data_IF_428158586802
#
_entry.id   IF_428158586802
#
_cell.length_a   1.000
_cell.length_b   1.000
_cell.length_c   1.000
_cell.angle_alpha   90.00
_cell.angle_beta   90.00
_cell.angle_gamma   90.00
#
_symmetry.space_group_name_H-M   'P 1'
#
loop_
_entity.id
_entity.type
_entity.pdbx_description
1 polymer ?
#
# COMPACT_ATOMS: atom_id res chain seq x y z
N UNK A 1 37.09 -1.84 31.11
CA UNK A 1 36.37 -3.06 30.06
C UNK A 1 35.11 -2.42 29.05
N UNK A 2 35.74 -1.86 28.08
CA UNK A 2 34.56 -1.01 27.12
C UNK A 2 33.78 -2.17 26.84
N UNK A 3 32.62 -1.66 26.93
CA UNK A 3 30.93 -2.20 26.59
C UNK A 3 31.52 -1.68 25.22
N UNK A 4 31.62 -2.61 24.52
CA UNK A 4 31.66 -3.07 22.23
C UNK A 4 30.17 -2.39 22.45
N UNK A 5 29.52 -1.23 22.12
CA UNK A 5 28.38 -0.58 21.85
C UNK A 5 28.72 -0.98 20.09
N UNK A 6 27.48 -1.93 19.86
CA UNK A 6 27.29 -2.23 18.29
C UNK A 6 26.74 -1.23 17.89
N UNK A 7 27.34 -0.74 16.80
CA UNK A 7 27.12 0.27 15.43
C UNK A 7 25.86 0.63 15.27
N UNK A 8 25.29 1.51 14.88
CA UNK A 8 23.82 1.34 15.03
C UNK A 8 23.18 1.27 13.59
N UNK A 9 23.96 0.77 12.37
CA UNK A 9 23.98 0.17 11.13
C UNK A 9 23.78 -1.60 11.57
N UNK A 10 23.72 -2.23 13.15
CA UNK A 10 23.77 -3.75 13.17
C UNK A 10 22.40 -3.82 14.05
N UNK A 11 22.22 -2.90 15.00
CA UNK A 11 21.12 -2.83 16.01
C UNK A 11 19.87 -2.93 14.74
N UNK A 12 19.11 -4.32 14.46
CA UNK A 12 17.83 -4.80 14.19
C UNK A 12 17.45 -5.16 14.59
N UNK A 13 15.43 -5.50 14.33
CA UNK A 13 14.83 -6.47 15.61
C UNK A 13 14.73 -7.45 16.01
N UNK A 14 15.32 -8.31 15.09
CA UNK A 14 15.77 -9.57 14.75
C UNK A 14 17.14 -10.10 15.57
N UNK A 15 17.48 -8.89 16.36
CA UNK A 15 18.51 -9.34 17.23
C UNK A 15 18.42 -8.72 18.74
N UNK A 16 18.42 -9.94 19.81
CA UNK A 16 18.20 -10.05 20.91
C UNK A 16 19.32 -9.63 21.66
N UNK A 17 19.17 -8.47 22.86
CA UNK A 17 20.22 -8.72 24.42
C UNK A 17 19.90 -9.22 25.00
N UNK A 18 20.54 -10.35 25.49
CA UNK A 18 20.82 -11.13 26.72
C UNK A 18 21.59 -10.76 27.69
N UNK A 19 20.63 -10.84 28.52
CA UNK A 19 21.68 -10.18 30.04
C UNK A 19 22.28 -11.42 31.07
N UNK A 20 23.14 -11.84 31.03
CA UNK A 20 23.75 -12.86 31.80
C UNK A 20 23.81 -12.35 33.22
N UNK A 21 23.85 -13.39 34.47
CA UNK A 21 23.81 -13.33 35.55
C UNK A 21 25.16 -11.62 36.34
N UNK A 22 25.79 -11.92 35.54
CA UNK A 22 26.85 -10.89 35.97
C UNK A 22 26.83 -9.76 35.67
N UNK A 23 25.50 -9.24 34.68
CA UNK A 23 25.18 -8.49 34.05
C UNK A 23 25.99 -7.93 32.72
N UNK A 24 26.75 -8.85 32.14
CA UNK A 24 27.55 -8.74 30.30
C UNK A 24 26.32 -8.70 29.72
N UNK A 25 25.94 -7.90 28.64
CA UNK A 25 25.01 -7.97 27.81
C UNK A 25 25.93 -8.56 26.54
N UNK A 26 24.75 -9.30 25.84
CA UNK A 26 24.93 -10.22 24.77
C UNK A 26 24.28 -10.34 23.87
N UNK A 27 24.66 -10.25 22.40
CA UNK A 27 23.82 -10.02 20.98
C UNK A 27 23.74 -11.52 20.42
N UNK A 28 22.33 -11.58 20.73
CA UNK A 28 22.11 -12.86 19.76
C UNK A 28 21.02 -12.92 19.04
N UNK A 29 21.47 -13.39 17.22
CA UNK A 29 20.63 -13.48 16.81
C UNK A 29 20.27 -14.68 16.38
N UNK A 30 18.51 -15.14 16.77
CA UNK A 30 18.12 -15.77 16.51
C UNK A 30 16.69 -15.87 15.67
N UNK A 31 16.91 -16.23 14.37
CA UNK A 31 15.93 -15.74 13.13
C UNK A 31 14.82 -17.29 12.91
N UNK A 32 15.38 -18.23 13.37
CA UNK A 32 14.91 -19.77 13.03
C UNK A 32 13.54 -19.94 13.76
N UNK A 33 12.37 -20.26 12.79
CA UNK A 33 11.03 -20.05 12.98
C UNK A 33 10.51 -21.77 12.55
N UNK A 34 10.38 -22.26 13.25
CA UNK A 34 9.90 -24.02 13.21
C UNK A 34 8.27 -23.93 12.37
N UNK A 35 7.61 -22.66 12.41
CA UNK A 35 6.50 -22.39 11.60
C UNK A 35 6.05 -22.30 10.06
N UNK A 36 7.84 -22.03 9.84
CA UNK A 36 8.22 -21.74 8.13
C UNK A 36 7.97 -23.16 7.39
N UNK A 37 7.61 -22.86 6.37
CA UNK A 37 7.20 -24.39 5.63
C UNK A 37 7.25 -23.56 4.10
N UNK A 38 7.96 -24.69 3.50
CA UNK A 38 8.90 -24.09 2.15
C UNK A 38 7.32 -25.23 0.89
N UNK A 39 7.63 -24.38 -0.21
CA UNK A 39 6.52 -24.26 -0.64
C UNK A 39 7.20 -25.66 -2.23
N UNK A 40 6.24 -25.79 -2.47
CA UNK A 40 6.17 -27.22 -3.33
C UNK A 40 6.38 -26.97 -4.98
N UNK A 41 6.93 -27.44 -5.71
CA UNK A 41 6.28 -27.30 -7.27
C UNK A 41 5.00 -28.02 -7.58
N UNK A 42 4.25 -28.78 -7.00
CA UNK A 42 2.51 -28.61 -6.66
C UNK A 42 1.94 -28.07 -6.06
N UNK A 43 2.11 -27.07 -5.00
CA UNK A 43 1.29 -26.15 -4.44
C UNK A 43 1.76 -24.61 -5.46
N UNK A 44 2.78 -24.49 -6.01
CA UNK A 44 2.96 -23.27 -7.22
C UNK A 44 2.10 -23.93 -8.30
N UNK A 45 1.93 -25.06 -8.62
CA UNK A 45 1.39 -25.66 -10.24
C UNK A 45 -0.29 -25.59 -9.88
N UNK A 46 -0.77 -25.88 -8.52
CA UNK A 46 -1.90 -26.10 -7.87
C UNK A 46 -2.51 -24.72 -7.82
N UNK A 47 -2.16 -24.04 -7.41
CA UNK A 47 -1.94 -22.52 -7.18
C UNK A 47 -2.70 -21.36 -8.54
N UNK A 48 -1.60 -21.86 -9.78
CA UNK A 48 -1.51 -21.26 -11.05
C UNK A 48 -2.70 -21.77 -11.32
N UNK A 49 -3.14 -23.51 -11.33
CA UNK A 49 -4.04 -24.02 -12.27
C UNK A 49 -5.48 -23.88 -11.77
N UNK A 50 -5.49 -22.62 -10.56
CA UNK A 50 -6.91 -22.57 -9.77
C UNK A 50 -7.01 -21.12 -10.67
N UNK A 51 -5.99 -20.46 -11.25
CA UNK A 51 -6.10 -19.09 -12.04
C UNK A 51 -6.14 -19.13 -13.36
N UNK A 52 -6.10 -20.29 -13.70
CA UNK A 52 -6.36 -20.57 -15.44
C UNK A 52 -4.96 -20.88 -16.12
N UNK A 53 -3.89 -20.60 -15.43
CA UNK A 53 -2.53 -21.35 -15.79
C UNK A 53 -2.02 -22.41 -15.64
N UNK A 54 -2.32 -23.82 -16.40
CA UNK A 54 -2.27 -24.87 -16.65
C UNK A 54 -0.61 -25.88 -17.28
N UNK A 55 -0.23 -24.72 -17.39
CA UNK A 55 1.45 -24.63 -17.91
C UNK A 55 2.59 -25.19 -16.70
N UNK A 56 3.04 -26.15 -16.84
CA UNK A 56 4.07 -26.74 -15.47
C UNK A 56 4.93 -25.13 -15.73
N UNK A 57 5.40 -24.84 -14.04
CA UNK A 57 6.64 -24.11 -13.57
C UNK A 57 8.21 -24.49 -14.52
N UNK A 58 8.63 -23.45 -14.99
CA UNK A 58 10.31 -23.83 -14.87
C UNK A 58 11.17 -23.72 -14.13
N UNK A 59 11.12 -22.86 -13.19
CA UNK A 59 11.90 -22.50 -12.38
C UNK A 59 11.28 -22.40 -10.46
N UNK A 60 11.33 -23.35 -9.84
CA UNK A 60 10.43 -23.30 -8.35
C UNK A 60 11.17 -22.33 -7.54
N UNK A 61 12.55 -22.36 -7.36
CA UNK A 61 13.52 -21.54 -6.82
C UNK A 61 13.09 -19.76 -7.11
N UNK A 62 12.71 -19.61 -8.14
CA UNK A 62 12.25 -18.05 -8.15
C UNK A 62 10.53 -17.97 -7.47
N UNK A 63 9.53 -19.20 -7.24
CA UNK A 63 8.73 -18.89 -6.79
C UNK A 63 9.00 -19.58 -5.04
N UNK A 64 9.83 -20.31 -4.80
CA UNK A 64 10.79 -20.44 -3.36
C UNK A 64 10.91 -19.01 -2.58
N UNK A 65 11.77 -18.42 -3.76
CA UNK A 65 12.37 -16.47 -3.21
C UNK A 65 11.38 -15.57 -2.84
N UNK A 66 10.18 -15.88 -3.64
CA UNK A 66 8.78 -15.07 -3.49
C UNK A 66 8.68 -14.60 -1.84
N UNK A 67 8.38 -15.86 -1.49
CA UNK A 67 7.99 -16.27 -0.29
C UNK A 67 8.87 -16.05 0.69
N UNK A 68 10.09 -15.14 0.68
CA UNK A 68 11.14 -15.11 2.07
C UNK A 68 11.54 -13.77 1.58
N UNK A 69 10.52 -13.61 3.40
CA UNK A 69 10.75 -12.13 3.69
C UNK A 69 12.65 -12.04 4.27
N UNK A 70 12.58 -10.63 4.08
CA UNK A 70 13.96 -10.23 4.34
C UNK A 70 14.30 -10.48 5.64
N UNK A 71 13.69 -10.90 6.97
CA UNK A 71 13.84 -11.04 8.14
C UNK A 71 14.36 -12.82 8.25
N UNK A 72 14.24 -13.18 7.02
CA UNK A 72 14.85 -15.16 6.74
C UNK A 72 15.93 -15.00 6.07
N UNK A 73 16.87 -14.26 5.70
CA UNK A 73 18.42 -13.86 4.91
C UNK A 73 19.49 -13.80 6.16
N UNK A 74 20.25 -14.86 5.85
CA UNK A 74 21.78 -14.71 5.99
C UNK A 74 22.35 -13.00 6.63
N UNK A 75 23.15 -12.74 7.34
CA UNK A 75 23.46 -11.31 7.54
C UNK A 75 24.68 -11.35 7.61
N UNK A 76 26.08 -11.61 6.93
CA UNK A 76 27.24 -12.19 6.60
C UNK A 76 27.87 -10.84 7.16
N UNK A 77 27.58 -10.05 7.90
CA UNK A 77 28.11 -8.59 8.68
C UNK A 77 28.18 -8.82 10.25
N UNK A 78 27.39 -10.03 10.45
CA UNK A 78 27.05 -10.49 11.70
C UNK A 78 28.09 -11.53 11.99
N UNK A 79 28.47 -12.36 10.88
CA UNK A 79 29.05 -13.21 11.44
C UNK A 79 30.68 -12.81 11.31
N UNK A 80 31.11 -11.40 11.39
CA UNK A 80 32.52 -10.90 11.79
C UNK A 80 32.75 -10.99 13.14
N UNK A 81 33.91 -11.37 13.68
CA UNK A 81 33.95 -11.79 14.88
C UNK A 81 34.06 -10.53 16.21
N UNK A 82 34.16 -9.68 15.16
CA UNK A 82 34.09 -8.14 16.02
C UNK A 82 33.33 -7.76 16.45
N UNK A 83 32.23 -8.01 15.60
CA UNK A 83 30.58 -7.56 16.12
C UNK A 83 30.23 -8.23 17.28
N UNK A 84 30.40 -9.18 17.90
CA UNK A 84 30.26 -9.96 19.43
C UNK A 84 28.35 -10.29 19.52
N UNK A 85 27.88 -10.66 18.35
CA UNK A 85 26.69 -11.35 17.67
C UNK A 85 26.78 -12.91 18.14
N UNK A 86 26.11 -13.58 19.11
CA UNK A 86 26.10 -15.38 18.92
C UNK A 86 25.12 -15.23 17.86
N UNK A 87 25.00 -16.09 16.73
CA UNK A 87 24.39 -16.78 16.08
C UNK A 87 23.71 -17.67 16.06
N UNK A 88 22.85 -18.24 16.78
CA UNK A 88 22.37 -19.54 16.86
C UNK A 88 22.57 -20.65 15.91
N UNK A 89 22.80 -21.87 16.19
CA UNK A 89 22.72 -22.23 15.11
C UNK A 89 21.42 -23.27 14.63
N UNK A 90 21.19 -23.33 12.94
CA UNK A 90 20.13 -23.96 12.79
C UNK A 90 19.46 -24.87 13.48
N UNK A 91 18.26 -25.52 13.95
CA UNK A 91 17.59 -25.88 14.80
C UNK A 91 16.90 -27.56 13.62
N UNK A 92 17.03 -28.65 14.13
CA UNK A 92 16.61 -29.40 13.00
C UNK A 92 15.44 -29.08 12.34
N UNK A 93 14.65 -29.09 13.39
CA UNK A 93 13.26 -28.47 12.88
C UNK A 93 12.83 -27.48 11.72
N UNK A 94 13.95 -26.45 11.54
CA UNK A 94 13.51 -25.15 10.61
C UNK A 94 14.47 -25.08 9.63
N UNK A 95 13.85 -24.43 8.88
CA UNK A 95 14.47 -24.35 7.21
C UNK A 95 15.88 -23.52 7.50
N UNK A 96 16.86 -23.59 6.47
CA UNK A 96 17.73 -23.09 6.35
C UNK A 96 17.86 -21.63 5.88
N UNK A 97 18.62 -20.71 6.46
CA UNK A 97 18.22 -19.25 6.16
C UNK A 97 18.83 -18.96 4.68
N UNK A 98 17.98 -18.27 3.97
CA UNK A 98 18.48 -17.87 2.57
C UNK A 98 19.52 -16.60 2.84
N UNK A 99 19.61 -16.66 1.29
CA UNK A 99 21.16 -15.72 0.87
C UNK A 99 19.98 -14.27 0.23
N UNK A 100 18.87 -14.82 0.25
CA UNK A 100 18.13 -13.54 -0.63
C UNK A 100 17.03 -13.51 -0.76
N UNK A 101 16.16 -12.37 -0.21
CA UNK A 101 14.93 -12.24 0.08
C UNK A 101 14.00 -11.89 -1.12
N UNK A 102 12.62 -11.75 -1.61
CA UNK A 102 11.67 -11.32 -1.76
C UNK A 102 11.47 -10.12 -2.61
N UNK A 103 12.39 -9.12 -2.19
CA UNK A 103 12.48 -7.96 -2.03
C UNK A 103 12.45 -7.06 -3.47
N UNK A 104 13.51 -7.85 -4.40
CA UNK A 104 13.73 -8.21 -5.84
C UNK A 104 12.29 -8.46 -6.50
N UNK A 105 12.26 -9.80 -6.18
CA UNK A 105 10.51 -10.04 -7.00
C UNK A 105 9.12 -9.07 -6.57
N UNK A 106 9.57 -8.16 -5.97
CA UNK A 106 7.99 -7.50 -5.33
C UNK A 106 8.32 -6.67 -6.22
N UNK A 107 9.74 -5.83 -6.17
CA UNK A 107 9.96 -4.77 -7.60
C UNK A 107 9.32 -4.95 -8.35
N UNK A 108 9.93 -5.97 -8.82
CA UNK A 108 9.39 -6.29 -10.69
C UNK A 108 8.17 -6.79 -10.80
N UNK A 109 7.17 -7.35 -9.65
CA UNK A 109 5.92 -8.24 -9.66
C UNK A 109 5.02 -7.03 -9.46
N UNK A 110 5.61 -5.55 -8.38
CA UNK A 110 5.06 -4.28 -8.31
C UNK A 110 4.17 -3.63 -9.97
N UNK A 111 5.31 -3.01 -10.93
CA UNK A 111 5.71 -2.96 -12.35
C UNK A 111 4.56 -3.78 -12.61
N UNK A 112 4.72 -4.98 -13.00
CA UNK A 112 3.95 -6.25 -13.46
C UNK A 112 2.66 -5.72 -13.33
N UNK A 113 2.14 -5.89 -11.85
CA UNK A 113 0.61 -5.47 -11.44
C UNK A 113 -0.01 -4.64 -11.95
N UNK A 114 0.70 -3.38 -12.14
CA UNK A 114 0.37 -2.31 -11.76
C UNK A 114 0.10 -2.22 -13.89
N UNK A 115 0.66 -2.59 -14.49
CA UNK A 115 0.69 -2.56 -15.80
C UNK A 115 -0.70 -3.10 -16.37
N UNK A 116 -1.04 -4.19 -15.81
CA UNK A 116 -2.08 -4.88 -16.08
C UNK A 116 -3.00 -4.96 -15.72
N UNK A 117 -2.71 -4.37 -14.16
CA UNK A 117 -4.69 -3.10 -14.01
C UNK A 117 -5.04 -1.83 -14.99
N UNK A 118 -3.60 -1.91 -15.21
CA UNK A 118 -4.48 -0.22 -16.32
C UNK A 118 -5.06 -0.96 -17.64
N UNK A 119 -3.86 -1.85 -17.75
CA UNK A 119 -4.66 -3.07 -19.21
C UNK A 119 -5.96 -3.32 -18.61
N UNK A 120 -6.57 -4.15 -17.92
CA UNK A 120 -7.51 -4.50 -17.41
C UNK A 120 -9.00 -3.71 -17.37
N UNK A 121 -8.13 -2.87 -16.23
CA UNK A 121 -9.19 -1.43 -16.04
C UNK A 121 -9.90 -0.51 -17.45
N UNK A 122 -8.87 -0.46 -18.72
CA UNK A 122 -9.51 0.37 -19.59
C UNK A 122 -9.92 -0.82 -20.74
N UNK A 123 -9.67 -2.31 -20.49
CA UNK A 123 -10.59 -2.74 -21.26
C UNK A 123 -12.01 -3.24 -20.59
N UNK A 124 -12.13 -3.07 -19.14
CA UNK A 124 -13.31 -3.10 -18.51
C UNK A 124 -14.10 -2.01 -18.57
N UNK A 125 -13.72 -0.98 -18.55
CA UNK A 125 -14.39 0.43 -18.66
C UNK A 125 -14.49 1.59 -20.18
N UNK A 126 -14.50 0.69 -21.20
CA UNK A 126 -14.33 1.42 -22.15
C UNK A 126 -14.36 2.87 -22.48
N UNK A 127 -15.59 3.18 -21.85
CA UNK A 127 -16.20 4.48 -21.38
C UNK A 127 -15.63 5.35 -20.54
N UNK A 128 -15.26 4.87 -19.73
CA UNK A 128 -14.48 5.47 -18.36
C UNK A 128 -13.40 6.44 -18.83
N UNK A 129 -13.27 7.32 -17.97
CA UNK A 129 -12.70 8.79 -17.63
C UNK A 129 -11.15 8.36 -17.37
N UNK A 130 -9.57 8.76 -17.65
CA UNK A 130 -8.58 8.82 -17.43
C UNK A 130 -8.75 8.57 -15.26
N UNK A 131 -9.32 9.96 -14.97
CA UNK A 131 -9.30 10.31 -13.60
C UNK A 131 -10.46 8.45 -12.46
N UNK A 132 -11.13 8.31 -13.49
CA UNK A 132 -11.69 7.02 -12.81
C UNK A 132 -10.82 6.04 -12.83
N UNK A 133 -10.01 5.35 -14.11
CA UNK A 133 -9.70 4.12 -14.30
C UNK A 133 -8.31 4.59 -12.75
N UNK A 134 -7.74 5.49 -12.74
CA UNK A 134 -6.51 6.05 -11.62
C UNK A 134 -7.03 5.41 -10.38
N UNK A 135 -8.24 5.91 -10.24
CA UNK A 135 -8.36 5.94 -8.54
C UNK A 135 -9.20 4.48 -8.54
N UNK A 136 -9.94 3.98 -9.40
CA UNK A 136 -10.10 2.26 -9.01
C UNK A 136 -9.20 1.51 -9.49
N UNK A 137 -7.93 2.08 -10.04
CA UNK A 137 -6.28 1.22 -9.92
C UNK A 137 -5.98 1.25 -8.53
N UNK A 138 -5.65 2.39 -7.75
CA UNK A 138 -5.06 3.16 -6.47
C UNK A 138 -5.79 1.67 -5.60
N UNK A 139 -7.05 1.71 -5.37
CA UNK A 139 -7.84 1.39 -4.91
C UNK A 139 -7.47 -0.85 -5.22
N UNK A 140 -7.26 -1.13 -6.07
CA UNK A 140 -6.80 -2.65 -6.69
C UNK A 140 -5.94 -3.05 -5.92
N UNK A 141 -4.69 -2.07 -6.48
CA UNK A 141 -3.03 -1.99 -5.69
C UNK A 141 -2.78 -2.07 -5.08
N UNK A 142 -3.52 -0.89 -3.65
CA UNK A 142 -3.16 -0.77 -2.68
C UNK A 142 -2.54 -2.23 -1.66
N UNK A 143 -1.36 -2.42 -0.94
CA UNK A 143 -0.89 -3.22 -0.61
C UNK A 143 -1.80 -3.88 0.55
N UNK A 144 -3.21 -2.95 1.00
CA UNK A 144 -4.19 -3.40 2.22
C UNK A 144 -5.10 -4.54 1.08
N UNK A 145 -5.72 -4.29 -0.04
CA UNK A 145 -6.63 -5.06 -0.82
C UNK A 145 -6.00 -6.25 -1.59
N UNK A 146 -4.65 -6.34 -2.28
CA UNK A 146 -3.81 -7.12 -2.43
C UNK A 146 -3.29 -8.07 -1.45
N UNK A 147 -2.77 -7.48 -0.32
CA UNK A 147 -2.83 -8.52 0.61
C UNK A 147 -3.82 -9.22 1.07
N UNK A 148 -5.04 -8.89 1.16
CA UNK A 148 -6.50 -9.70 1.84
C UNK A 148 -6.58 -10.73 0.50
N UNK A 149 -6.22 -10.43 -0.62
CA UNK A 149 -6.47 -11.47 -1.57
C UNK A 149 -5.20 -12.48 -1.57
N UNK A 150 -3.97 -11.94 -1.05
CA UNK A 150 -2.79 -13.10 -0.81
C UNK A 150 -3.39 -13.94 0.62
N UNK A 151 -3.88 -13.61 1.18
CA UNK A 151 -4.50 -14.30 2.15
C UNK A 151 -5.95 -15.56 2.64
N UNK A 152 -6.70 -14.37 0.89
CA UNK A 152 -7.63 -15.34 0.69
C UNK A 152 -7.33 -16.80 0.25
N UNK A 153 -6.13 -16.77 -0.82
CA UNK A 153 -5.44 -17.38 -1.60
C UNK A 153 -4.72 -18.55 -0.99
N UNK A 154 -4.89 -18.33 0.49
CA UNK A 154 -3.61 -18.52 1.90
C UNK A 154 -2.35 -18.77 0.95
N UNK A 155 -1.55 -17.69 0.59
CA UNK A 155 -0.44 -17.97 0.50
C UNK A 155 0.79 -17.27 1.94
N UNK A 156 -0.19 -16.78 2.42
CA UNK A 156 0.47 -16.73 4.14
C UNK A 156 1.09 -18.16 4.47
N UNK A 157 0.36 -18.84 4.12
CA UNK A 157 1.26 -20.26 4.99
C UNK A 157 2.49 -20.82 3.98
N UNK A 158 2.75 -20.34 3.37
CA UNK A 158 4.50 -20.44 2.85
C UNK A 158 5.09 -19.18 3.23
N UNK A 159 4.82 -17.97 3.72
CA UNK A 159 5.58 -17.05 3.94
C UNK A 159 6.74 -17.47 5.27
N UNK A 160 8.12 -17.29 4.48
CA UNK A 160 9.10 -17.91 5.48
C UNK A 160 9.44 -16.30 6.50
N UNK A 161 9.13 -16.38 7.81
CA UNK A 161 9.47 -15.43 8.63
C UNK A 161 11.08 -15.75 9.96
N UNK A 162 11.23 -14.65 10.16
CA UNK A 162 11.91 -14.85 11.34
C UNK A 162 10.94 -15.01 12.59
N UNK A 163 11.45 -15.69 13.77
CA UNK A 163 10.89 -15.67 14.57
C UNK A 163 10.20 -14.42 15.49
N UNK A 164 11.27 -13.29 15.29
CA UNK A 164 10.80 -12.27 15.85
C UNK A 164 9.14 -11.46 15.16
N UNK A 165 9.80 -11.68 13.69
CA UNK A 165 8.77 -11.02 12.25
C UNK A 165 7.17 -12.14 12.50
N UNK A 166 7.18 -13.35 13.01
CA UNK A 166 6.42 -14.51 13.52
C UNK A 166 5.34 -13.19 14.49
N UNK A 167 6.37 -13.16 15.66
CA UNK A 167 5.96 -12.46 16.91
C UNK A 167 5.09 -11.16 16.55
N UNK A 168 5.73 -10.76 15.92
CA UNK A 168 5.17 -9.05 15.49
C UNK A 168 3.96 -9.31 14.57
N UNK A 169 3.36 -10.47 14.45
CA UNK A 169 2.36 -11.09 13.56
C UNK A 169 1.99 -10.32 11.95
N UNK A 170 3.72 -10.70 11.05
CA UNK A 170 3.61 -10.22 9.61
C UNK A 170 3.13 -11.07 8.76
N UNK A 171 2.82 -12.38 9.13
CA UNK A 171 2.18 -13.79 8.39
C UNK A 171 0.79 -13.31 8.48
N UNK A 172 0.21 -12.23 9.00
CA UNK A 172 -1.32 -11.85 9.20
C UNK A 172 -1.39 -10.51 8.54
N UNK A 173 0.02 -9.68 8.97
CA UNK A 173 -0.17 -7.99 8.11
C UNK A 173 -0.67 -7.66 6.81
N UNK A 174 -1.64 -7.55 6.31
CA UNK A 174 -2.20 -7.16 4.97
C UNK A 174 -1.14 -6.21 4.15
N UNK A 175 -0.28 -5.28 4.57
CA UNK A 175 0.50 -4.82 4.27
C UNK A 175 1.84 -5.70 3.58
N UNK A 176 1.95 -6.57 4.15
CA UNK A 176 2.87 -7.35 3.92
C UNK A 176 3.29 -8.58 3.20
N UNK A 177 1.37 -8.95 2.91
CA UNK A 177 0.88 -9.61 2.10
C UNK A 177 0.65 -9.28 1.16
N UNK A 178 0.52 -8.15 0.80
CA UNK A 178 0.74 -7.27 -0.49
C UNK A 178 1.67 -7.52 -1.36
N UNK A 179 2.80 -7.02 -0.17
CA UNK A 179 4.45 -7.34 -0.77
C UNK A 179 4.53 -9.06 -1.34
N UNK A 180 3.91 -9.16 -0.41
CA UNK A 180 4.59 -11.18 -0.45
C UNK A 180 3.70 -11.25 -2.58
N UNK A 181 2.59 -11.09 -2.34
CA UNK A 181 1.80 -10.82 -3.53
C UNK A 181 2.32 -10.35 -4.36
N UNK A 182 2.83 -9.34 -5.17
CA UNK A 182 3.89 -8.47 -5.96
C UNK A 182 4.23 -9.75 -6.28
N UNK A 183 5.26 -9.82 -5.03
CA UNK A 183 6.82 -10.56 -5.24
C UNK A 183 6.19 -12.23 -5.94
N UNK A 184 5.23 -12.91 -5.53
CA UNK A 184 4.65 -13.89 -6.32
C UNK A 184 4.45 -13.60 -7.87
N UNK A 185 3.54 -12.36 -8.25
CA UNK A 185 3.17 -11.83 -9.37
C UNK A 185 4.52 -11.77 -10.28
N UNK A 186 5.68 -10.97 -10.08
CA UNK A 186 7.32 -11.30 -10.26
C UNK A 186 7.97 -12.39 -10.50
N UNK A 187 7.66 -13.61 -9.51
CA UNK A 187 8.15 -14.87 -10.19
C UNK A 187 7.35 -15.72 -11.38
N UNK A 188 5.75 -15.15 -11.26
CA UNK A 188 5.28 -16.01 -12.15
C UNK A 188 6.04 -15.17 -13.93
N UNK A 189 6.22 -14.07 -14.18
CA UNK A 189 6.38 -12.81 -14.67
C UNK A 189 8.03 -13.37 -14.99
N UNK A 190 8.94 -13.80 -14.60
CA UNK A 190 10.51 -14.50 -14.49
C UNK A 190 10.36 -15.85 -15.34
N UNK A 191 9.35 -16.40 -14.72
CA UNK A 191 9.46 -17.95 -14.82
C UNK A 191 9.13 -18.28 -16.17
N UNK A 192 8.14 -17.74 -16.52
CA UNK A 192 7.19 -17.59 -18.51
C UNK A 192 7.67 -16.88 -19.31
N UNK A 193 8.68 -16.03 -18.71
CA UNK A 193 9.78 -15.12 -19.61
C UNK A 193 10.98 -15.90 -19.78
N UNK A 194 11.28 -17.24 -19.24
CA UNK A 194 12.64 -17.82 -19.46
C UNK A 194 13.69 -17.04 -19.72
N UNK A 195 14.07 -16.04 -19.19
CA UNK A 195 15.39 -14.70 -18.87
C UNK A 195 16.54 -15.67 -19.15
N UNK A 196 17.11 -16.69 -19.66
CA UNK A 196 18.57 -16.64 -19.77
C UNK A 196 19.66 -15.89 -20.11
N UNK A 197 20.08 -15.46 -18.70
CA UNK A 197 21.58 -14.15 -18.74
C UNK A 197 22.58 -15.05 -18.99
N UNK A 198 22.62 -15.44 -20.40
CA UNK A 198 23.80 -15.81 -20.46
C UNK A 198 24.79 -15.33 -21.24
N UNK A 199 25.31 -14.07 -20.50
CA UNK A 199 26.22 -12.76 -20.86
C UNK A 199 27.18 -13.43 -20.17
N UNK A 200 28.41 -13.56 -20.49
CA UNK A 200 29.24 -12.91 -19.97
C UNK A 200 30.41 -11.85 -20.14
N UNK A 201 29.64 -10.72 -21.04
CA UNK A 201 30.36 -9.29 -21.35
C UNK A 201 29.10 -8.28 -22.10
N UNK A 202 28.01 -9.04 -22.70
CA UNK A 202 26.61 -8.57 -23.39
C UNK A 202 25.61 -8.06 -21.83
N UNK A 203 25.46 -7.76 -21.39
CA UNK A 203 24.35 -7.54 -20.28
C UNK A 203 23.41 -7.29 -20.86
N UNK A 204 23.03 -6.71 -22.01
CA UNK A 204 22.05 -6.46 -22.73
C UNK A 204 21.40 -7.20 -23.60
N UNK A 205 21.72 -8.23 -24.57
CA UNK A 205 21.38 -8.96 -25.13
C UNK A 205 20.62 -9.95 -24.75
N UNK A 206 20.19 -10.10 -23.31
CA UNK A 206 19.13 -10.74 -22.60
C UNK A 206 18.32 -9.97 -22.19
N UNK A 207 18.55 -9.41 -21.84
CA UNK A 207 17.56 -8.23 -20.52
C UNK A 207 16.65 -7.62 -21.25
N UNK A 208 15.84 -7.78 -22.21
CA UNK A 208 14.65 -7.15 -22.81
C UNK A 208 13.76 -8.44 -23.96
N UNK A 209 14.05 -9.57 -23.73
CA UNK A 209 13.28 -10.83 -24.81
C UNK A 209 12.28 -10.89 -23.60
N UNK A 210 11.02 -10.27 -24.23
CA UNK A 210 9.59 -10.28 -23.67
C UNK A 210 9.34 -11.87 -24.07
N UNK A 211 9.04 -12.40 -23.52
CA UNK A 211 8.32 -13.90 -23.42
C UNK A 211 7.01 -14.02 -23.28
N UNK A 212 6.47 -14.94 -22.39
CA UNK A 212 5.58 -15.38 -22.67
C UNK A 212 4.66 -15.06 -21.07
N UNK A 213 5.46 -14.50 -20.32
CA UNK A 213 5.51 -13.84 -19.16
C UNK A 213 4.25 -12.88 -18.83
N UNK A 214 4.35 -12.41 -19.93
CA UNK A 214 3.07 -11.11 -20.20
C UNK A 214 1.83 -11.96 -19.90
N UNK A 215 1.62 -12.48 -20.74
CA UNK A 215 0.40 -13.53 -21.01
C UNK A 215 0.27 -14.32 -19.37
N UNK A 216 0.77 -15.23 -19.61
CA UNK A 216 0.78 -15.46 -17.75
C UNK A 216 0.30 -14.69 -16.85
N UNK A 217 0.92 -13.79 -16.78
CA UNK A 217 0.67 -12.63 -15.66
C UNK A 217 -0.90 -12.16 -15.66
N UNK A 218 -0.84 -11.64 -17.29
CA UNK A 218 -2.18 -10.95 -17.26
C UNK A 218 -3.05 -11.84 -16.83
N UNK A 219 -3.48 -13.45 -17.51
CA UNK A 219 -4.10 -14.68 -16.94
C UNK A 219 -4.17 -14.40 -15.43
N UNK A 220 -3.30 -14.70 -15.31
CA UNK A 220 -3.39 -14.59 -13.56
C UNK A 220 -3.94 -13.40 -12.42
N UNK A 221 -3.73 -12.35 -12.90
CA UNK A 221 -4.17 -11.50 -12.81
C UNK A 221 -5.72 -10.62 -12.91
N UNK A 222 -6.02 -10.78 -14.17
CA UNK A 222 -7.38 -10.98 -14.05
C UNK A 222 -8.39 -12.16 -13.58
N UNK A 223 -8.33 -12.99 -14.07
CA UNK A 223 -8.43 -14.71 -12.44
C UNK A 223 -8.46 -14.23 -11.48
N UNK A 224 -7.72 -13.63 -10.74
CA UNK A 224 -7.60 -13.15 -9.50
C UNK A 224 -8.46 -11.89 -8.93
N UNK A 225 -8.47 -10.75 -9.86
CA UNK A 225 -9.43 -9.85 -9.53
C UNK A 225 -10.89 -10.04 -10.11
N UNK A 226 -10.95 -11.36 -10.75
CA UNK A 226 -13.00 -11.60 -11.38
C UNK A 226 -13.38 -12.37 -9.81
N UNK A 227 -12.44 -13.47 -9.43
CA UNK A 227 -12.70 -14.15 -8.05
C UNK A 227 -12.65 -13.31 -6.76
N UNK A 228 -12.11 -12.57 -6.63
CA UNK A 228 -11.85 -11.65 -5.28
C UNK A 228 -12.16 -9.88 -5.50
N UNK A 229 -12.48 -9.28 -6.60
CA UNK A 229 -12.88 -8.20 -6.30
C UNK A 229 -14.44 -8.56 -6.47
N UNK A 230 -15.09 -7.03 -5.20
CA UNK A 230 -16.74 -6.97 -5.67
C UNK A 230 -16.28 -5.75 -6.36
N UNK A 231 -16.75 -6.15 -7.76
CA UNK A 231 -16.70 -4.84 -8.48
C UNK A 231 -17.54 -4.05 -8.33
N UNK A 232 -18.74 -4.01 -7.71
CA UNK A 232 -19.79 -3.70 -7.41
C UNK A 232 -20.13 -2.51 -6.10
N UNK A 233 -19.41 -3.04 -5.41
CA UNK A 233 -18.77 -2.41 -4.16
C UNK A 233 -17.73 -1.12 -4.80
N UNK A 234 -16.30 -1.50 -5.39
CA UNK A 234 -15.52 -0.85 -5.74
C UNK A 234 -15.80 0.05 -6.80
N UNK A 235 -17.11 0.06 -7.80
CA UNK A 235 -17.64 1.29 -8.45
C UNK A 235 -18.66 2.03 -8.19
N UNK A 236 -19.33 1.54 -7.14
CA UNK A 236 -20.10 2.31 -6.19
C UNK A 236 -19.29 2.95 -5.03
N UNK A 237 -18.45 2.67 -4.57
CA UNK A 237 -17.79 3.63 -3.29
C UNK A 237 -16.95 4.81 -4.01
N UNK A 238 -17.12 5.98 -4.20
CA UNK A 238 -16.73 7.15 -4.36
C UNK A 238 -16.62 7.51 -3.03
N UNK A 239 -15.31 6.68 -2.29
CA UNK A 239 -15.06 7.63 -1.26
C UNK A 239 -13.71 8.64 -1.01
N UNK A 240 -13.95 9.10 -2.26
CA UNK A 240 -12.57 10.04 -2.88
C UNK A 240 -13.82 11.57 -2.58
N UNK A 241 -13.97 12.06 -2.13
CA UNK A 241 -15.26 12.70 -1.59
C UNK A 241 -14.81 14.28 -1.60
N UNK A 242 -13.18 14.22 -1.09
CA UNK A 242 -12.55 15.38 -1.61
C UNK A 242 -12.35 15.86 -3.32
N UNK A 243 -11.89 15.24 -4.17
CA UNK A 243 -11.82 14.82 -5.60
C UNK A 243 -13.12 15.35 -5.75
N UNK A 244 -14.62 14.91 -5.52
CA UNK A 244 -15.63 14.91 -5.97
C UNK A 244 -16.17 15.97 -5.62
N UNK A 245 -16.28 17.16 -4.68
CA UNK A 245 -16.33 18.23 -3.91
C UNK A 245 -15.15 19.00 -5.09
N UNK A 246 -14.22 19.01 -4.93
CA UNK A 246 -13.38 19.92 -5.67
C UNK A 246 -13.87 19.85 -7.12
N UNK A 247 -14.35 18.90 -7.87
CA UNK A 247 -15.02 18.72 -9.29
C UNK A 247 -15.98 19.65 -9.47
N UNK A 248 -16.75 19.53 -8.09
CA UNK A 248 -18.32 20.48 -8.43
C UNK A 248 -17.95 21.83 -7.97
N UNK A 249 -16.96 22.04 -7.26
CA UNK A 249 -16.59 23.73 -6.95
C UNK A 249 -15.74 24.88 -7.79
N UNK A 250 -15.27 23.69 -8.90
CA UNK A 250 -14.57 23.82 -9.82
C UNK A 250 -15.17 23.59 -11.22
N UNK A 251 -16.19 23.29 -11.20
CA UNK A 251 -17.41 23.15 -12.78
C UNK A 251 -17.95 24.69 -12.18
N UNK A 252 -18.56 24.67 -10.59
CA UNK A 252 -19.25 25.89 -10.46
C UNK A 252 -19.03 27.05 -10.32
N UNK A 253 -18.26 27.44 -9.55
CA UNK A 253 -16.99 28.81 -8.98
C UNK A 253 -15.88 28.45 -9.65
N UNK A 254 -14.95 27.88 -10.51
CA UNK A 254 -13.49 28.38 -11.02
C UNK A 254 -12.47 28.41 -10.03
N UNK A 255 -12.71 27.67 -8.55
CA UNK A 255 -12.11 28.08 -7.40
C UNK A 255 -11.50 26.20 -6.85
N UNK A 256 -10.92 26.19 -5.89
CA UNK A 256 -10.36 24.79 -5.35
C UNK A 256 -11.12 25.50 -3.63
N UNK A 257 -12.11 24.46 -2.67
CA UNK A 257 -11.95 24.36 -1.71
C UNK A 257 -11.22 24.50 -1.15
N UNK A 258 -11.34 25.21 0.10
CA UNK A 258 -9.83 24.73 0.86
C UNK A 258 -10.49 24.41 2.51
N UNK A 259 -9.49 23.63 3.62
CA UNK A 259 -9.58 23.30 4.32
C UNK A 259 -8.64 23.80 5.61
N UNK A 260 -9.41 23.56 6.64
CA UNK A 260 -9.15 24.39 7.75
C UNK A 260 -9.34 23.22 8.92
N UNK A 261 -8.53 23.37 9.91
CA UNK A 261 -8.44 23.25 11.10
C UNK A 261 -9.56 23.98 12.29
N UNK A 262 -9.98 23.72 12.74
CA UNK A 262 -10.61 23.82 13.78
C UNK A 262 -10.23 23.81 15.08
N UNK A 263 -9.93 24.83 15.72
CA UNK A 263 -9.71 24.76 17.00
C UNK A 263 -9.84 24.36 18.26
N UNK A 264 -11.48 23.87 17.96
CA UNK A 264 -12.09 23.58 18.93
C UNK A 264 -12.35 22.22 19.81
N UNK A 265 -11.23 21.27 18.73
CA UNK A 265 -11.02 19.64 19.23
C UNK A 265 -9.76 19.01 20.29
N UNK A 266 -9.03 20.47 20.17
CA UNK A 266 -7.65 20.17 21.32
C UNK A 266 -8.10 19.54 22.79
N UNK A 267 -9.14 19.97 22.68
CA UNK A 267 -9.72 19.82 24.35
C UNK A 267 -10.46 18.33 25.34
N UNK A 268 -10.68 17.35 23.83
CA UNK A 268 -10.94 16.60 24.25
C UNK A 268 -10.09 14.98 23.53
N UNK A 269 -9.09 15.38 23.27
CA UNK A 269 -8.25 13.80 22.98
C UNK A 269 -7.75 13.66 21.51
N UNK A 270 -6.81 13.18 21.49
CA UNK A 270 -5.94 13.11 19.82
C UNK A 270 -7.02 12.92 18.50
N UNK A 271 -7.50 13.78 18.22
CA UNK A 271 -7.90 13.83 16.78
C UNK A 271 -7.75 14.95 15.72
N UNK A 272 -8.53 15.20 14.55
CA UNK A 272 -8.69 16.07 13.84
C UNK A 272 -9.97 16.82 13.49
N UNK A 273 -10.03 18.03 13.66
CA UNK A 273 -11.57 18.65 13.07
C UNK A 273 -11.36 19.57 11.95
N UNK A 274 -11.76 19.40 11.23
CA UNK A 274 -11.74 19.93 9.99
C UNK A 274 -12.79 20.28 8.97
N UNK A 275 -12.56 21.94 8.53
CA UNK A 275 -13.78 21.98 8.27
C UNK A 275 -13.53 22.58 6.51
N UNK A 276 -14.79 22.57 5.99
CA UNK A 276 -14.26 23.09 4.28
C UNK A 276 -14.86 24.19 4.22
N UNK A 277 -14.59 25.01 3.23
CA UNK A 277 -14.39 26.13 3.01
C UNK A 277 -14.49 26.67 1.65
N UNK A 278 -15.64 27.64 1.34
CA UNK A 278 -15.69 28.35 0.04
C UNK A 278 -14.91 29.43 -0.32
N UNK A 279 -13.94 30.03 -0.58
CA UNK A 279 -13.54 31.56 -0.79
C UNK A 279 -13.30 31.45 -1.89
N UNK A 280 -14.27 32.95 -2.43
CA UNK A 280 -14.61 33.80 -3.81
C UNK A 280 -13.90 35.06 -3.52
N UNK A 281 -13.61 35.72 -4.77
CA UNK A 281 -13.29 36.94 -4.92
C UNK A 281 -12.02 37.69 -3.74
N UNK A 282 -11.18 36.57 -2.97
CA UNK A 282 -10.40 37.46 -2.52
C UNK A 282 -9.53 35.83 -1.70
N UNK A 283 -8.16 36.67 -1.28
CA UNK A 283 -7.35 35.42 -0.80
C UNK A 283 -7.69 34.48 -0.05
N UNK A 284 -7.20 33.51 0.56
CA UNK A 284 -7.97 32.72 1.25
C UNK A 284 -7.11 33.20 3.11
N UNK A 285 -5.66 33.97 2.95
CA UNK A 285 -4.76 34.31 3.56
C UNK A 285 -6.08 35.48 3.87
N UNK A 286 -6.60 36.77 3.40
CA UNK A 286 -6.95 37.69 3.79
C UNK A 286 -8.60 37.21 4.55
N UNK A 287 -9.30 35.42 4.32
CA UNK A 287 -10.54 35.45 4.91
C UNK A 287 -9.81 35.13 6.76
N UNK A 288 -8.81 34.58 6.31
CA UNK A 288 -8.47 33.73 7.72
C UNK A 288 -8.19 34.63 8.74
N UNK A 289 -7.76 36.27 8.57
CA UNK A 289 -7.12 37.08 9.25
C UNK A 289 -8.70 37.57 9.82
N UNK A 290 -9.94 37.05 9.52
CA UNK A 290 -11.51 37.72 9.93
C UNK A 290 -12.22 36.85 10.30
N UNK A 291 -12.28 35.54 11.45
CA UNK A 291 -13.20 34.66 11.09
C UNK A 291 -14.39 34.83 11.30
N UNK A 292 -14.39 36.10 12.04
CA UNK A 292 -16.23 36.99 12.51
C UNK A 292 -16.56 37.00 10.96
N UNK A 293 -15.75 37.08 9.64
CA UNK A 293 -16.52 37.62 8.62
C UNK A 293 -16.78 36.63 7.91
N UNK A 294 -16.97 34.80 8.18
CA UNK A 294 -17.11 33.73 7.64
C UNK A 294 -18.84 33.77 7.53
N UNK A 295 -19.37 33.37 6.86
CA UNK A 295 -20.69 33.14 6.32
C UNK A 295 -20.86 32.00 6.55
N UNK A 296 -22.01 31.26 7.36
CA UNK A 296 -22.38 29.69 7.70
C UNK A 296 -23.48 29.70 6.31
N UNK A 297 -23.01 28.41 5.52
CA UNK A 297 -23.38 27.96 4.41
C UNK A 297 -25.27 27.57 4.71
N UNK A 298 -25.14 27.28 6.01
CA UNK A 298 -26.36 26.30 6.52
C UNK A 298 -27.48 27.18 6.59
N UNK A 299 -28.16 27.42 5.71
CA UNK A 299 -29.74 28.19 6.05
C UNK A 299 -29.69 29.71 5.40
N UNK A 300 -28.41 30.28 4.64
CA UNK A 300 -28.48 31.38 4.47
C UNK A 300 -28.62 31.12 2.92
N UNK A 301 -27.89 30.18 1.89
CA UNK A 301 -28.10 29.75 0.67
C UNK A 301 -29.03 29.01 0.64
N UNK A 302 -29.80 28.41 -0.42
CA UNK A 302 -30.57 26.92 -0.72
C UNK A 302 -29.74 26.51 -2.25
N UNK A 303 -29.67 27.61 -3.03
CA UNK A 303 -29.13 27.77 -4.56
C UNK A 303 -27.75 28.13 -4.81
N UNK A 304 -27.21 27.54 -5.89
CA UNK A 304 -25.42 28.21 -6.00
C UNK A 304 -26.25 29.44 -6.78
N UNK A 305 -27.18 30.19 -7.67
CA UNK A 305 -27.62 31.06 -7.90
C UNK A 305 -27.50 32.63 -6.22
N UNK A 306 -27.87 31.71 -6.12
CA UNK A 306 -28.45 32.81 -4.38
C UNK A 306 -26.55 33.24 -4.34
N UNK A 307 -26.25 32.11 -4.37
CA UNK A 307 -24.40 32.75 -3.39
C UNK A 307 -23.71 33.44 -5.06
N UNK A 308 -23.85 33.23 -6.12
CA UNK A 308 -23.51 34.06 -7.31
C UNK A 308 -24.39 35.29 -7.36
N UNK A 309 -25.63 35.57 -7.09
CA UNK A 309 -26.19 36.75 -6.92
C UNK A 309 -25.77 37.46 -5.53
N UNK A 310 -24.97 36.94 -4.20
CA UNK A 310 -24.79 37.58 -3.43
C UNK A 310 -23.13 38.03 -4.05
N UNK A 311 -22.21 36.94 -4.41
CA UNK A 311 -21.00 37.82 -5.31
C UNK A 311 -21.45 38.73 -6.16
N UNK A 312 -22.41 39.03 -7.15
CA UNK A 312 -22.62 40.16 -7.63
C UNK A 312 -23.04 41.48 -6.89
N UNK A 313 -23.08 41.18 -5.30
CA UNK A 313 -23.39 42.42 -5.01
C UNK A 313 -22.11 42.65 -4.09
N UNK A 314 -21.80 41.35 -3.32
CA UNK A 314 -20.61 42.08 -2.30
C UNK A 314 -18.94 41.88 -2.53
N UNK A 315 -18.85 41.43 -3.75
CA UNK A 315 -17.65 40.98 -4.86
C UNK A 315 -16.68 40.03 -3.85
N UNK A 316 -17.30 39.75 -2.47
CA UNK A 316 -16.16 38.68 -2.28
C UNK A 316 -17.01 38.02 -0.78
N UNK A 317 -16.70 36.39 -0.94
CA UNK A 317 -17.42 35.46 0.04
C UNK A 317 -16.36 34.44 0.61
N UNK A 318 -16.04 34.60 1.77
CA UNK A 318 -15.93 32.81 2.90
C UNK A 318 -17.29 32.58 3.56
N UNK A 319 -16.76 31.54 2.96
CA UNK A 319 -18.02 30.54 3.06
C UNK A 319 -17.99 29.04 3.70
N UNK A 320 -18.53 28.77 5.01
CA UNK A 320 -18.08 27.56 5.66
C UNK A 320 -19.42 26.74 4.99
N UNK A 321 -18.56 25.59 4.33
CA UNK A 321 -19.83 24.32 4.03
C UNK A 321 -20.25 23.28 4.75
N UNK A 322 -18.59 22.48 5.32
CA UNK A 322 -18.93 21.39 6.25
C UNK A 322 -17.99 21.51 7.29
N UNK A 323 -18.01 19.99 8.28
CA UNK A 323 -16.63 19.80 9.05
C UNK A 323 -16.92 18.12 8.99
N UNK A 324 -15.72 17.75 9.47
CA UNK A 324 -15.61 16.60 9.93
C UNK A 324 -14.60 16.61 11.09
N UNK A 325 -15.51 15.42 11.59
CA UNK A 325 -13.67 14.86 13.29
C UNK A 325 -13.83 13.28 13.08
N UNK A 326 -12.06 12.98 12.97
CA UNK A 326 -11.49 11.55 13.14
C UNK A 326 -10.25 11.58 13.40
N UNK A 327 -9.85 10.62 14.08
CA UNK A 327 -8.29 10.44 14.96
C UNK A 327 -7.20 10.93 13.72
N UNK A 328 -7.37 10.63 12.11
CA UNK A 328 -6.94 10.74 11.26
C UNK A 328 -7.44 12.08 10.49
N UNK A 329 -6.14 13.18 10.37
CA UNK A 329 -6.74 13.87 9.33
C UNK A 329 -7.51 13.78 8.05
N UNK A 330 -6.85 13.22 7.31
CA UNK A 330 -7.02 12.94 6.12
C UNK A 330 -8.73 12.34 5.49
N UNK A 331 -9.14 11.19 6.91
CA UNK A 331 -10.47 10.83 6.67
C UNK A 331 -11.29 11.68 7.92
N UNK A 332 -11.14 12.66 8.42
CA UNK A 332 -11.70 14.37 8.66
C UNK A 332 -11.82 14.80 7.61
N UNK A 333 -11.09 14.86 7.00
CA UNK A 333 -11.09 16.17 5.73
C UNK A 333 -12.50 15.42 4.74
N UNK A 334 -12.26 13.72 4.27
CA UNK A 334 -13.23 13.00 3.62
C UNK A 334 -14.62 13.10 4.50
N UNK A 335 -14.54 13.22 5.18
CA UNK A 335 -16.14 13.43 5.89
C UNK A 335 -16.28 14.89 6.12
N UNK A 336 -15.54 15.81 5.90
CA UNK A 336 -16.27 17.09 5.91
C UNK A 336 -16.73 17.06 4.50
N UNK A 337 -15.70 16.47 3.54
CA UNK A 337 -16.23 16.62 2.15
C UNK A 337 -17.72 15.91 1.73
N UNK A 338 -18.05 15.04 2.17
CA UNK A 338 -19.31 14.34 2.37
C UNK A 338 -20.04 14.85 2.52
N UNK A 339 -20.16 15.68 3.75
CA UNK A 339 -21.29 16.57 4.39
C UNK A 339 -21.57 17.74 3.44
N UNK A 340 -20.32 18.13 2.68
CA UNK A 340 -20.63 19.51 1.26
C UNK A 340 -21.30 19.29 0.41
N UNK A 341 -21.02 17.80 -0.11
CA UNK A 341 -21.79 17.47 -1.08
C UNK A 341 -23.11 17.05 -0.81
N UNK A 342 -23.23 16.52 0.18
CA UNK A 342 -24.59 16.73 0.59
C UNK A 342 -25.21 17.29 0.32
N UNK A 343 -25.18 18.71 1.23
CA UNK A 343 -25.27 20.42 1.38
C UNK A 343 -25.70 20.64 -0.34
N UNK A 344 -24.55 20.69 -0.74
CA UNK A 344 -24.60 21.13 -2.26
C UNK A 344 -25.50 20.18 -3.38
N UNK A 345 -25.63 19.14 -3.29
CA UNK A 345 -26.70 18.50 -4.01
C UNK A 345 -27.98 18.92 -4.02
N UNK A 346 -28.54 19.39 -2.54
CA UNK A 346 -29.51 19.94 -2.20
C UNK A 346 -30.31 21.13 -2.53
N UNK A 347 -28.84 21.78 -3.21
CA UNK A 347 -29.29 23.43 -4.04
C UNK A 347 -29.26 22.86 -5.09
#
# INVERSE_FOLDING_TARGET
>A
MTSTQLSPEYVDDDIRVERTASGVETYVFDPYNPLNREITKSDVEGILKSYGIQIPIFNLELYRRAFIHKSYIRRPALENEQNSVVIVNKPDDCLPLSTKSNERLEFVGDGVLECFTKYYLYKRFPKAQEGFMTEKKIELVKNESIGRIAQEMGLNRWYVLSKHAESKQTRTNLKKLGCLFEAFVGAIFLDFNRIQINDSDGWFANSFVSGPGFQMSEIFIQAVFERHVDWTSLVNNDNNYKNILQVIIQKEYKVTPHYLELTAYQAEGAGYHMGVYLCLGQAIHEAQSRPAECVVCNGQFTSHAQIHEYMSIHKKIFLFLAEGKHKIKKKAEQIACEAAIQMLRSF
#
